data_IF_482840053783
#
_entry.id   IF_482840053783
#
_cell.length_a   1.000
_cell.length_b   1.000
_cell.length_c   1.000
_cell.angle_alpha   90.00
_cell.angle_beta   90.00
_cell.angle_gamma   90.00
#
_symmetry.space_group_name_H-M   'P 1'
#
loop_
_entity.id
_entity.type
_entity.pdbx_description
1 polymer ?
#
# COMPACT_ATOMS: atom_id res chain seq x y z
N UNK A 1 -15.35 -57.29 -7.38
CA UNK A 1 -14.22 -56.19 -7.93
C UNK A 1 -14.78 -54.88 -8.72
N UNK A 2 -16.27 -54.83 -8.54
CA UNK A 2 -17.24 -53.70 -9.12
C UNK A 2 -17.15 -53.11 -8.38
N UNK A 3 -17.42 -53.46 -6.64
CA UNK A 3 -17.96 -52.47 -5.52
C UNK A 3 -16.34 -51.56 -5.38
N UNK A 4 -15.58 -51.82 -5.73
CA UNK A 4 -14.18 -50.62 -5.49
C UNK A 4 -14.31 -49.76 -6.03
N UNK A 5 -14.68 -49.75 -7.25
CA UNK A 5 -14.37 -49.05 -8.32
C UNK A 5 -15.53 -48.26 -8.17
N UNK A 6 -16.73 -48.78 -8.31
CA UNK A 6 -17.90 -47.57 -8.03
C UNK A 6 -17.72 -46.70 -6.41
N UNK A 7 -17.02 -47.25 -5.62
CA UNK A 7 -16.59 -46.17 -4.52
C UNK A 7 -15.62 -45.22 -4.73
N UNK A 8 -14.44 -45.87 -5.69
CA UNK A 8 -13.52 -44.53 -5.60
C UNK A 8 -13.82 -43.86 -6.98
N UNK A 9 -14.90 -43.83 -8.04
CA UNK A 9 -15.47 -43.28 -8.91
C UNK A 9 -16.57 -42.06 -8.08
N UNK A 10 -17.10 -42.41 -6.81
CA UNK A 10 -17.86 -41.76 -6.19
C UNK A 10 -17.24 -40.50 -5.23
N UNK A 11 -15.77 -41.43 -4.87
CA UNK A 11 -15.13 -40.16 -4.23
C UNK A 11 -14.00 -39.22 -4.90
N UNK A 12 -14.08 -39.68 -6.04
CA UNK A 12 -12.95 -38.95 -7.44
C UNK A 12 -14.42 -37.58 -7.52
N UNK A 13 -15.73 -38.07 -7.75
CA UNK A 13 -16.58 -37.22 -7.61
C UNK A 13 -16.85 -36.01 -6.47
N UNK A 14 -16.68 -37.04 -5.57
CA UNK A 14 -16.73 -35.54 -4.02
C UNK A 14 -15.58 -34.79 -3.82
N UNK A 15 -14.78 -35.55 -4.43
CA UNK A 15 -13.14 -34.64 -4.54
C UNK A 15 -13.49 -33.68 -5.54
N UNK A 16 -14.08 -34.06 -6.52
CA UNK A 16 -13.91 -32.74 -7.68
C UNK A 16 -14.88 -31.79 -7.36
N UNK A 17 -15.74 -32.57 -6.78
CA UNK A 17 -17.05 -31.15 -6.22
C UNK A 17 -16.50 -29.98 -5.51
N UNK A 18 -15.84 -30.62 -4.50
CA UNK A 18 -14.96 -29.55 -3.48
C UNK A 18 -13.86 -28.75 -3.56
N UNK A 19 -12.99 -29.45 -4.93
CA UNK A 19 -12.37 -28.61 -5.39
C UNK A 19 -13.06 -27.61 -6.43
N UNK A 20 -14.14 -27.56 -7.10
CA UNK A 20 -14.84 -26.84 -7.78
C UNK A 20 -15.43 -25.53 -6.83
N UNK A 21 -16.23 -25.65 -5.34
CA UNK A 21 -16.62 -25.18 -4.62
C UNK A 21 -15.27 -24.34 -3.53
N UNK A 22 -14.19 -24.94 -3.89
CA UNK A 22 -12.90 -24.07 -2.79
C UNK A 22 -12.17 -23.52 -4.15
N UNK A 23 -12.35 -23.82 -6.04
CA UNK A 23 -11.97 -22.78 -6.60
C UNK A 23 -13.08 -21.46 -6.54
N UNK A 24 -14.23 -21.65 -6.69
CA UNK A 24 -15.40 -20.39 -6.69
C UNK A 24 -15.05 -19.68 -5.53
N UNK A 25 -15.01 -20.20 -4.37
CA UNK A 25 -14.25 -19.15 -3.16
C UNK A 25 -13.42 -18.93 -3.71
N UNK A 26 -12.70 -19.05 -3.77
CA UNK A 26 -10.85 -18.53 -4.10
C UNK A 26 -11.41 -16.93 -5.44
N UNK A 27 -11.85 -17.65 -6.19
CA UNK A 27 -12.53 -16.66 -7.14
C UNK A 27 -12.84 -15.16 -6.68
N UNK A 28 -13.95 -15.60 -5.82
CA UNK A 28 -15.16 -14.59 -5.30
C UNK A 28 -13.78 -14.05 -4.34
N UNK A 29 -13.39 -14.40 -3.64
CA UNK A 29 -12.38 -13.99 -2.32
C UNK A 29 -10.82 -12.95 -3.16
N UNK A 30 -10.71 -13.58 -4.27
CA UNK A 30 -9.49 -12.78 -5.31
C UNK A 30 -10.27 -11.56 -5.46
N UNK A 31 -11.31 -11.73 -6.52
CA UNK A 31 -12.02 -10.49 -6.90
C UNK A 31 -12.53 -9.71 -6.17
N UNK A 32 -12.53 -10.10 -4.68
CA UNK A 32 -13.00 -8.93 -3.89
C UNK A 32 -12.21 -8.19 -3.20
N UNK A 33 -10.61 -9.04 -2.69
CA UNK A 33 -9.61 -8.65 -2.10
C UNK A 33 -8.85 -7.64 -3.62
N UNK A 34 -9.12 -7.98 -4.94
CA UNK A 34 -8.28 -7.22 -5.85
C UNK A 34 -9.25 -5.92 -6.46
N UNK A 35 -10.61 -5.82 -6.01
CA UNK A 35 -11.63 -4.96 -5.76
C UNK A 35 -11.64 -3.74 -5.21
N UNK A 36 -11.38 -4.58 -3.57
CA UNK A 36 -10.73 -3.52 -2.51
C UNK A 36 -9.43 -2.73 -2.92
N UNK A 37 -8.51 -3.61 -3.57
CA UNK A 37 -7.20 -3.07 -3.41
C UNK A 37 -7.56 -1.73 -4.44
N UNK A 38 -8.17 -2.16 -5.54
CA UNK A 38 -7.90 -1.35 -6.28
C UNK A 38 -8.69 0.18 -6.46
N UNK A 39 -9.48 0.07 -5.16
CA UNK A 39 -10.59 1.27 -4.43
C UNK A 39 -10.03 1.86 -3.73
N UNK A 40 -8.71 1.15 -2.73
CA UNK A 40 -7.80 1.34 -2.05
C UNK A 40 -6.32 2.48 -2.90
N UNK A 41 -6.01 2.03 -4.20
CA UNK A 41 -5.21 2.59 -4.69
C UNK A 41 -6.16 4.01 -5.40
N UNK A 42 -6.65 3.69 -5.85
CA UNK A 42 -7.73 4.64 -6.31
C UNK A 42 -7.78 6.07 -5.35
N UNK A 43 -8.85 5.42 -4.43
CA UNK A 43 -8.77 6.34 -3.45
C UNK A 43 -6.94 7.26 -2.86
N UNK A 44 -6.58 6.56 -2.75
CA UNK A 44 -5.10 6.93 -2.38
C UNK A 44 -4.15 8.12 -3.63
N UNK A 45 -4.45 7.37 -4.58
CA UNK A 45 -3.78 8.30 -5.47
C UNK A 45 -5.19 10.04 -5.75
N UNK A 46 -6.37 9.23 -5.52
CA UNK A 46 -6.65 10.72 -5.35
C UNK A 46 -6.36 11.98 -4.28
N UNK A 47 -6.38 11.42 -3.87
CA UNK A 47 -5.87 12.12 -2.35
C UNK A 47 -4.62 12.70 -1.95
N UNK A 48 -3.82 11.95 -2.37
CA UNK A 48 -1.57 12.22 -2.79
C UNK A 48 -1.96 13.46 -4.07
N UNK A 49 -2.89 13.24 -4.87
CA UNK A 49 -3.19 14.82 -5.86
C UNK A 49 -3.50 15.69 -5.48
N UNK A 50 -4.49 15.86 -4.55
CA UNK A 50 -5.13 16.76 -3.44
C UNK A 50 -3.91 17.21 -2.93
N UNK A 51 -2.97 16.69 -1.72
CA UNK A 51 -2.20 16.77 -0.97
C UNK A 51 -1.42 17.51 -2.00
N UNK A 52 -0.69 17.23 -2.65
CA UNK A 52 0.52 17.56 -3.59
C UNK A 52 0.16 18.86 -3.45
N UNK A 53 -1.25 18.94 -4.62
CA UNK A 53 -1.80 20.44 -4.72
C UNK A 53 -1.49 21.31 -3.57
N UNK A 54 -2.19 20.83 -2.30
CA UNK A 54 -2.22 21.26 -1.36
C UNK A 54 -0.74 22.03 -0.97
N UNK A 55 0.16 21.10 -0.87
CA UNK A 55 1.57 21.38 -1.01
C UNK A 55 2.07 22.48 -1.50
N UNK A 56 1.78 22.02 -2.87
CA UNK A 56 2.41 23.53 -3.57
C UNK A 56 1.95 25.12 -3.24
N UNK A 57 0.58 25.09 -2.99
CA UNK A 57 -0.11 25.94 -2.91
C UNK A 57 0.28 26.82 -1.21
N UNK A 58 0.32 25.89 -0.32
CA UNK A 58 1.06 26.46 0.77
C UNK A 58 2.86 26.69 1.19
N UNK A 59 3.26 26.01 -0.11
CA UNK A 59 4.80 26.35 -0.31
C UNK A 59 4.77 27.76 -0.92
N UNK A 60 4.19 28.18 -1.75
CA UNK A 60 4.01 29.34 -2.55
C UNK A 60 3.65 30.42 -1.80
N UNK A 61 2.22 30.50 -0.75
CA UNK A 61 2.34 31.05 0.00
C UNK A 61 3.43 31.66 1.47
N UNK A 62 4.26 30.46 1.62
CA UNK A 62 5.15 30.46 2.35
C UNK A 62 6.41 31.45 1.86
N UNK A 63 6.24 31.12 0.44
CA UNK A 63 7.41 31.87 -0.61
C UNK A 63 6.91 33.47 -0.52
N UNK A 64 5.84 33.63 -0.37
CA UNK A 64 4.95 35.21 -0.80
C UNK A 64 5.41 35.44 1.17
N UNK A 65 5.00 34.77 1.72
CA UNK A 65 5.08 35.44 3.43
C UNK A 65 6.39 35.60 3.49
N UNK A 66 7.93 35.27 3.54
CA UNK A 66 9.16 35.17 3.39
C UNK A 66 9.73 36.18 2.54
N UNK A 67 9.24 36.43 1.28
CA UNK A 67 9.02 37.59 0.17
C UNK A 67 8.70 39.12 1.05
N UNK A 68 8.00 38.92 1.29
CA UNK A 68 7.29 40.27 1.79
C UNK A 68 7.78 40.92 2.93
N UNK A 69 8.58 39.87 4.02
CA UNK A 69 9.62 40.54 5.02
C UNK A 69 10.99 41.11 4.50
N UNK A 70 11.46 39.89 3.43
CA UNK A 70 12.55 40.59 2.96
C UNK A 70 12.94 41.84 1.94
N UNK A 71 11.08 41.94 1.54
CA UNK A 71 11.30 43.27 0.04
C UNK A 71 11.65 42.56 -1.07
N UNK A 72 12.47 41.12 -1.85
CA UNK A 72 12.37 41.29 -2.52
C UNK A 72 12.20 39.40 -2.90
N UNK A 73 11.57 39.66 -3.93
CA UNK A 73 11.20 37.65 -4.36
C UNK A 73 12.22 37.17 -4.37
N UNK A 74 13.09 37.02 -4.47
CA UNK A 74 14.10 35.94 -4.96
C UNK A 74 14.68 35.66 -3.17
N UNK A 75 14.85 36.77 -2.25
CA UNK A 75 15.03 36.08 -0.98
C UNK A 75 13.69 35.22 -0.46
N UNK A 76 12.29 35.12 -0.56
CA UNK A 76 11.83 34.60 -0.08
C UNK A 76 11.98 32.98 -0.91
N UNK A 77 12.00 33.05 -1.80
CA UNK A 77 12.22 31.58 -2.18
C UNK A 77 13.80 30.90 -2.33
N UNK A 78 14.64 31.92 -1.72
CA UNK A 78 16.03 30.96 -1.28
C UNK A 78 15.78 30.82 0.02
N UNK A 79 15.08 31.36 0.37
CA UNK A 79 14.71 30.92 2.07
C UNK A 79 13.93 29.65 2.41
N UNK A 80 12.79 29.39 1.30
CA UNK A 80 12.09 28.52 1.49
C UNK A 80 12.63 26.97 0.71
N UNK A 81 13.86 27.22 -0.49
CA UNK A 81 14.27 26.52 -0.79
C UNK A 81 15.76 26.27 0.24
N UNK A 82 15.99 26.61 1.03
CA UNK A 82 17.05 26.05 1.87
C UNK A 82 15.96 25.58 3.11
N UNK A 83 14.92 25.87 3.88
CA UNK A 83 14.34 24.95 4.30
C UNK A 83 13.76 23.63 3.44
N UNK A 84 13.74 23.94 2.56
CA UNK A 84 13.39 22.43 1.94
C UNK A 84 14.61 21.22 1.42
N UNK A 85 15.88 21.93 1.24
CA UNK A 85 17.08 21.34 1.42
C UNK A 85 17.81 20.95 2.77
N UNK A 86 17.17 21.47 3.81
CA UNK A 86 17.10 21.04 5.03
C UNK A 86 16.20 19.97 5.32
N UNK A 87 15.16 20.36 5.24
CA UNK A 87 14.06 18.66 5.27
C UNK A 87 14.46 17.82 4.01
N UNK A 88 15.26 18.06 3.22
CA UNK A 88 15.67 16.85 2.14
C UNK A 88 16.97 15.92 2.90
N UNK A 89 17.21 17.28 3.81
CA UNK A 89 19.23 16.24 4.68
C UNK A 89 18.42 15.43 5.70
N UNK A 90 17.44 16.10 6.97
CA UNK A 90 16.48 15.52 7.19
C UNK A 90 15.98 14.20 7.29
N UNK A 91 15.22 14.34 5.79
CA UNK A 91 14.48 12.88 5.51
C UNK A 91 15.87 12.40 5.12
N UNK A 92 16.78 12.38 4.57
CA UNK A 92 17.94 11.53 3.91
C UNK A 92 18.23 10.77 5.37
N UNK A 93 19.04 11.43 6.04
CA UNK A 93 19.80 10.79 7.51
C UNK A 93 18.58 10.07 8.09
N UNK A 94 17.46 10.21 7.77
CA UNK A 94 16.23 9.35 8.58
C UNK A 94 15.67 8.29 7.99
N UNK A 95 16.21 8.54 6.40
CA UNK A 95 15.52 7.57 5.51
C UNK A 95 15.15 6.00 6.05
N UNK A 96 16.43 5.68 6.66
CA UNK A 96 16.90 4.38 7.10
C UNK A 96 15.49 3.99 8.04
N UNK A 97 15.46 4.71 9.26
CA UNK A 97 14.54 4.46 10.03
C UNK A 97 13.10 4.96 9.46
N UNK A 98 12.78 5.70 8.68
CA UNK A 98 11.24 6.00 8.54
C UNK A 98 10.64 4.87 7.20
N UNK A 99 11.57 4.90 6.46
CA UNK A 99 11.06 3.95 5.07
C UNK A 99 11.43 2.90 5.49
N UNK A 100 12.73 2.21 5.66
CA UNK A 100 13.28 0.64 5.54
C UNK A 100 12.48 0.22 6.74
N UNK A 101 12.51 0.88 8.02
CA UNK A 101 11.86 0.05 9.06
C UNK A 101 10.53 -0.42 9.13
N UNK A 102 9.48 0.51 8.87
CA UNK A 102 8.06 0.07 8.45
C UNK A 102 8.20 -0.78 7.12
N UNK A 103 8.39 -0.27 6.07
CA UNK A 103 8.60 -1.45 4.88
C UNK A 103 8.70 -2.88 5.01
N UNK A 104 10.29 -2.63 5.78
CA UNK A 104 10.48 -3.92 6.36
C UNK A 104 9.83 -4.82 7.47
N UNK A 105 8.73 -4.05 8.32
CA UNK A 105 8.21 -4.59 8.97
C UNK A 105 6.95 -4.76 8.08
N UNK A 106 6.40 -4.05 7.10
CA UNK A 106 5.15 -4.97 6.49
C UNK A 106 5.38 -5.84 5.58
N UNK A 107 6.56 -6.31 5.04
CA UNK A 107 7.10 -7.19 4.60
C UNK A 107 7.45 -8.30 4.90
N UNK A 108 7.81 -8.11 6.18
CA UNK A 108 7.88 -9.35 7.55
C UNK A 108 6.76 -10.16 7.64
N UNK A 109 5.51 -8.71 8.02
CA UNK A 109 4.26 -9.42 8.35
C UNK A 109 3.78 -9.82 7.52
N UNK A 110 3.89 -9.64 5.88
CA UNK A 110 2.72 -10.39 5.18
C UNK A 110 3.89 -11.16 4.77
N UNK A 111 4.78 -11.85 5.10
CA UNK A 111 5.57 -12.75 4.96
C UNK A 111 5.61 -14.34 5.78
N UNK A 112 5.28 -13.49 7.50
CA UNK A 112 5.03 -14.17 8.37
C UNK A 112 3.61 -14.75 8.73
N UNK A 113 2.76 -13.70 8.33
CA UNK A 113 1.20 -13.80 8.66
C UNK A 113 0.38 -14.56 7.72
N UNK A 114 1.48 -15.54 6.54
CA UNK A 114 0.69 -16.42 6.05
C UNK A 114 1.11 -17.76 6.69
N UNK A 115 2.02 -18.07 7.38
CA UNK A 115 2.61 -19.08 8.00
C UNK A 115 1.96 -19.39 9.04
N UNK A 116 1.22 -18.62 9.88
CA UNK A 116 0.74 -18.17 11.33
C UNK A 116 -0.85 -18.91 10.99
N UNK A 117 -2.16 -19.46 9.91
CA UNK A 117 -2.92 -20.06 10.11
C UNK A 117 -2.47 -21.06 10.09
N UNK A 118 -2.49 -21.71 9.55
CA UNK A 118 -2.39 -23.55 9.76
C UNK A 118 -1.75 -23.94 10.96
N UNK A 119 -1.79 -23.48 12.05
CA UNK A 119 -1.60 -24.29 13.28
C UNK A 119 -2.82 -23.91 14.23
N UNK A 120 -3.84 -23.16 13.91
CA UNK A 120 -4.84 -23.02 14.96
C UNK A 120 -6.35 -23.22 14.19
N UNK A 121 -6.48 -24.63 13.61
CA UNK A 121 -7.48 -24.95 13.12
C UNK A 121 -7.97 -26.50 12.75
#
# INVERSE_FOLDING_TARGET
>A
MEDTFAKAEDLAEHVKEYINNRMDAVKLNTAEKSSKLAATVIASVVVAMFFITFLFFASTALAFVFSRLTGELWLGFLIVGGIYLLLGAVVWVLRERILQLPIMNALLRQLFTDDEDDDDE
#
